data_IF_446765320623
#
_entry.id   IF_446765320623
#
_cell.length_a   1.000
_cell.length_b   1.000
_cell.length_c   1.000
_cell.angle_alpha   90.00
_cell.angle_beta   90.00
_cell.angle_gamma   90.00
#
_symmetry.space_group_name_H-M   'P 1'
#
loop_
_entity.id
_entity.type
_entity.pdbx_description
1 polymer ?
#
# COMPACT_ATOMS: atom_id res chain seq x y z
N UNK A 1 -3.66 5.59 14.47
CA UNK A 1 -4.23 5.15 14.21
C UNK A 1 -5.88 5.17 14.71
N UNK A 2 -6.50 4.86 13.57
CA UNK A 2 -8.17 4.71 13.09
C UNK A 2 -8.62 3.63 13.47
N UNK A 3 -9.65 3.18 14.46
CA UNK A 3 -10.44 1.91 14.34
C UNK A 3 -11.97 2.24 13.97
N UNK A 4 -12.57 1.16 13.52
CA UNK A 4 -13.69 1.19 12.42
C UNK A 4 -14.47 -0.30 12.66
N UNK A 5 -15.27 -0.40 13.71
CA UNK A 5 -15.71 -1.58 13.84
C UNK A 5 -14.64 -3.08 14.39
N UNK A 6 -13.47 -2.21 14.99
CA UNK A 6 -12.74 -3.21 15.56
C UNK A 6 -11.62 -2.98 14.37
N UNK A 7 -11.57 -2.82 12.93
CA UNK A 7 -10.56 -2.84 12.20
C UNK A 7 -9.54 -1.68 12.61
N UNK A 8 -8.76 -1.65 12.53
CA UNK A 8 -6.85 -0.90 12.99
C UNK A 8 -6.94 -0.18 11.54
N UNK A 9 -6.79 0.68 11.02
CA UNK A 9 -6.49 1.27 9.78
C UNK A 9 -5.50 2.19 10.31
N UNK A 10 -4.27 2.38 9.32
CA UNK A 10 -3.52 3.73 9.82
C UNK A 10 -2.59 4.17 8.42
N UNK A 11 -3.15 5.28 7.98
CA UNK A 11 -2.48 6.12 6.91
C UNK A 11 -1.48 6.53 7.07
N UNK A 12 -0.23 6.93 6.12
CA UNK A 12 0.68 7.83 6.03
C UNK A 12 1.05 8.34 4.52
N UNK A 13 1.73 9.47 4.13
CA UNK A 13 1.45 10.34 3.05
C UNK A 13 2.79 10.35 2.74
N UNK A 14 4.10 9.43 3.54
CA UNK A 14 6.00 10.08 3.21
C UNK A 14 5.55 9.14 1.75
N UNK A 15 6.61 9.60 0.82
CA UNK A 15 6.97 8.57 -0.09
C UNK A 15 8.75 9.27 -0.84
N UNK A 16 8.90 8.50 -1.95
CA UNK A 16 10.45 8.75 -1.95
C UNK A 16 10.76 9.49 -3.50
N UNK A 17 9.57 10.45 -3.84
CA UNK A 17 9.49 11.23 -5.11
C UNK A 17 9.77 12.97 -4.74
N UNK A 18 10.85 13.28 -5.33
CA UNK A 18 11.73 14.49 -5.14
C UNK A 18 10.74 15.12 -5.81
N UNK A 19 10.15 16.55 -5.35
CA UNK A 19 9.12 17.99 -5.84
C UNK A 19 8.06 17.57 -5.62
N UNK A 20 7.23 16.62 -4.75
CA UNK A 20 6.38 16.58 -4.10
C UNK A 20 6.26 16.93 -2.77
N UNK A 21 5.19 17.32 -2.58
CA UNK A 21 4.46 17.41 -0.73
C UNK A 21 4.85 15.75 0.17
N UNK A 22 5.34 15.96 1.27
CA UNK A 22 5.84 14.52 1.84
C UNK A 22 7.11 13.86 1.37
N UNK A 23 7.53 14.31 0.16
CA UNK A 23 8.58 13.69 -0.24
C UNK A 23 10.09 13.70 0.85
N UNK A 24 10.23 11.93 1.10
CA UNK A 24 11.26 11.79 2.14
C UNK A 24 12.19 10.89 1.11
N UNK A 25 14.02 11.49 0.78
CA UNK A 25 14.50 10.76 0.34
C UNK A 25 14.64 9.30 0.71
N UNK A 26 14.70 8.44 -0.04
CA UNK A 26 15.44 6.89 0.57
C UNK A 26 16.39 6.74 1.31
N UNK A 27 16.42 5.85 2.15
CA UNK A 27 17.47 5.45 2.96
C UNK A 27 17.17 5.80 4.36
N UNK A 28 17.83 6.57 5.66
CA UNK A 28 17.70 5.80 6.64
C UNK A 28 16.34 7.09 6.90
N UNK A 29 16.19 8.12 6.58
CA UNK A 29 15.35 9.02 6.87
C UNK A 29 13.84 8.78 6.48
N UNK A 30 13.70 7.65 5.16
CA UNK A 30 12.41 7.45 4.89
C UNK A 30 12.27 6.12 5.73
N UNK A 31 13.36 5.78 6.35
CA UNK A 31 13.08 4.23 6.82
C UNK A 31 12.67 4.44 8.56
N UNK A 32 12.89 5.66 9.40
CA UNK A 32 12.86 6.28 10.15
C UNK A 32 11.34 6.66 10.07
N UNK A 33 10.76 7.20 8.68
CA UNK A 33 8.74 7.12 9.11
C UNK A 33 8.24 6.01 8.76
N UNK A 34 8.68 4.58 8.20
CA UNK A 34 8.54 3.44 8.32
C UNK A 34 8.45 2.85 9.76
N UNK A 35 9.37 3.42 10.73
CA UNK A 35 9.46 2.55 12.07
C UNK A 35 8.39 3.86 13.16
N UNK A 36 7.95 4.61 12.50
CA UNK A 36 6.63 5.26 12.98
C UNK A 36 5.37 4.74 12.95
N UNK A 37 4.98 3.82 11.90
CA UNK A 37 4.02 3.13 11.53
C UNK A 37 3.69 2.17 12.51
N UNK A 38 2.65 2.48 13.74
CA UNK A 38 2.39 1.45 14.87
C UNK A 38 2.33 -0.28 14.41
N UNK A 39 2.40 -1.37 15.60
CA UNK A 39 2.51 -2.56 15.34
C UNK A 39 0.48 -2.89 15.54
N UNK A 40 0.34 -4.14 15.06
CA UNK A 40 -0.95 -4.47 14.98
C UNK A 40 -2.31 -3.68 14.11
N UNK A 41 -1.50 -3.27 13.06
CA UNK A 41 -2.07 -2.62 12.02
C UNK A 41 -3.06 -3.59 11.02
N UNK A 42 -4.15 -3.53 11.09
CA UNK A 42 -5.02 -4.45 9.86
C UNK A 42 -5.03 -3.69 8.15
N UNK A 43 -5.27 -2.39 8.28
CA UNK A 43 -5.00 -2.08 7.14
C UNK A 43 -4.12 -1.17 6.92
N UNK A 44 -3.43 -1.22 6.54
CA UNK A 44 -1.82 -0.27 5.95
C UNK A 44 -2.27 1.19 4.89
N UNK A 45 -2.11 2.00 4.77
CA UNK A 45 -2.48 2.76 3.95
C UNK A 45 -1.15 4.12 3.68
N UNK A 46 -0.33 3.46 1.69
CA UNK A 46 0.42 4.71 1.83
C UNK A 46 0.33 4.91 0.66
N UNK A 47 0.84 6.37 0.14
CA UNK A 47 1.22 6.35 -1.33
C UNK A 47 2.07 5.79 -2.24
N UNK A 48 2.77 5.22 -2.00
CA UNK A 48 4.33 4.48 -2.87
C UNK A 48 4.07 3.08 -2.25
N UNK A 49 3.95 2.23 -3.26
CA UNK A 49 4.05 0.56 -3.06
C UNK A 49 5.44 0.01 -2.52
N UNK A 50 5.16 -0.59 -1.96
CA UNK A 50 6.12 -1.21 -1.52
C UNK A 50 7.03 -2.15 -2.60
N UNK A 51 8.10 -2.79 -2.61
CA UNK A 51 8.91 -3.29 -3.29
C UNK A 51 8.74 -4.65 -3.80
N UNK A 52 8.23 -4.66 -4.88
CA UNK A 52 7.50 -6.03 -5.81
C UNK A 52 6.37 -6.18 -6.20
N UNK A 53 5.47 -5.09 -5.17
CA UNK A 53 4.50 -5.16 -5.10
C UNK A 53 3.69 -4.12 -6.19
N UNK A 54 3.50 -4.30 -7.82
CA UNK A 54 2.37 -3.19 -8.38
C UNK A 54 3.22 -2.25 -8.85
N UNK A 55 4.80 -2.54 -8.52
CA UNK A 55 5.41 -1.28 -8.74
C UNK A 55 6.47 -1.03 -9.83
N UNK A 56 5.94 -1.90 -10.87
CA UNK A 56 6.81 -1.69 -12.17
C UNK A 56 6.27 -0.51 -12.90
N UNK A 57 7.27 0.60 -13.62
CA UNK A 57 6.60 1.63 -14.20
C UNK A 57 6.80 0.97 -16.04
N UNK A 58 6.77 1.66 -16.86
CA UNK A 58 5.94 2.07 -18.29
C UNK A 58 8.05 1.37 -18.78
N UNK A 59 8.85 1.32 -18.32
CA UNK A 59 10.43 1.18 -18.60
C UNK A 59 10.72 0.09 -17.71
N UNK A 60 9.80 -0.76 -17.23
CA UNK A 60 10.21 -1.93 -16.04
C UNK A 60 10.94 -1.71 -15.33
N UNK A 61 11.50 -0.66 -14.95
CA UNK A 61 12.05 -0.23 -13.15
C UNK A 61 11.08 -0.14 -12.34
N UNK A 62 11.29 -0.94 -11.33
CA UNK A 62 11.04 -0.93 -10.02
C UNK A 62 10.92 0.28 -9.47
N UNK A 63 9.45 0.92 -8.82
CA UNK A 63 9.12 2.18 -8.72
C UNK A 63 8.94 2.09 -6.27
N UNK A 64 8.87 0.57 -6.15
CA UNK A 64 8.44 0.33 -4.68
C UNK A 64 9.51 0.42 -3.72
N UNK A 65 9.27 0.67 -2.39
CA UNK A 65 10.05 0.99 -1.17
C UNK A 65 10.91 -0.25 -0.76
N UNK A 66 11.61 -0.70 -0.94
CA UNK A 66 12.32 -2.03 -0.07
C UNK A 66 12.18 -1.78 1.41
N UNK A 67 12.45 -0.99 1.98
CA UNK A 67 12.33 -0.14 3.54
C UNK A 67 11.21 -0.26 3.70
N UNK A 68 9.81 0.00 3.32
CA UNK A 68 8.50 -0.09 3.50
C UNK A 68 8.26 -1.67 3.13
N UNK A 69 8.40 -2.19 2.13
CA UNK A 69 8.25 -3.75 2.49
C UNK A 69 8.94 -4.60 3.62
N UNK A 70 10.11 -4.32 3.62
CA UNK A 70 10.66 -4.75 4.77
C UNK A 70 9.84 -4.64 6.50
N UNK A 71 9.39 -3.19 6.54
CA UNK A 71 8.99 -2.52 7.73
C UNK A 71 7.22 -3.75 7.59
N UNK A 72 6.79 -4.16 6.30
CA UNK A 72 5.35 -4.44 5.90
C UNK A 72 5.93 -6.14 6.72
N UNK A 73 6.28 -6.81 6.06
CA UNK A 73 6.73 -7.73 6.59
C UNK A 73 7.28 -8.60 7.95
N UNK A 74 8.50 -7.85 8.11
CA UNK A 74 9.05 -7.92 9.50
C UNK A 74 7.90 -7.89 10.72
N UNK A 75 7.20 -6.84 10.71
CA UNK A 75 6.79 -6.24 11.43
C UNK A 75 5.64 -5.62 11.67
N UNK A 76 5.22 -4.89 10.88
CA UNK A 76 3.65 -4.30 10.71
C UNK A 76 2.53 -5.74 10.32
N UNK A 77 3.38 -6.46 9.30
CA UNK A 77 2.12 -7.65 8.53
C UNK A 77 0.58 -7.55 8.58
N UNK A 78 0.34 -6.23 7.94
CA UNK A 78 -1.55 -5.51 7.58
C UNK A 78 -1.75 -7.13 7.12
N UNK A 79 -3.38 -7.31 7.18
CA UNK A 79 -3.56 -7.99 6.19
C UNK A 79 -4.19 -7.60 4.54
N UNK A 80 -4.29 -6.13 4.95
CA UNK A 80 -4.44 -5.04 3.72
C UNK A 80 -3.55 -4.13 3.89
N UNK A 81 -2.49 -3.80 2.60
CA UNK A 81 -1.71 -2.72 2.18
C UNK A 81 -2.17 -1.96 0.87
N UNK A 82 -2.98 -0.94 1.42
CA UNK A 82 -3.35 -0.14 -0.17
C UNK A 82 -2.37 1.32 -0.23
N UNK A 83 -2.45 1.33 -1.63
CA UNK A 83 -1.24 1.98 -2.06
C UNK A 83 -1.82 2.84 -3.47
N UNK A 84 -0.87 3.82 -4.28
CA UNK A 84 -1.52 3.93 -5.77
C UNK A 84 0.29 4.43 -6.08
N UNK A 85 0.38 5.87 -6.89
CA UNK A 85 1.49 5.79 -7.56
C UNK A 85 2.21 5.73 -8.68
N UNK A 86 1.22 4.37 -8.95
CA UNK A 86 2.03 3.70 -10.24
C UNK A 86 0.73 3.29 -10.53
N UNK A 87 0.52 4.37 -11.37
CA UNK A 87 -0.91 4.06 -12.37
C UNK A 87 -0.91 3.11 -13.51
N UNK A 88 0.08 2.39 -14.00
CA UNK A 88 0.01 1.56 -14.79
C UNK A 88 -0.36 0.17 -14.49
N UNK A 89 0.15 -0.25 -13.07
CA UNK A 89 -0.27 -1.32 -12.27
C UNK A 89 -1.31 -1.25 -11.06
N UNK A 90 -2.29 -1.07 -11.33
CA UNK A 90 -3.70 -1.07 -10.66
C UNK A 90 -3.95 -2.24 -10.67
N UNK A 91 -4.78 -2.73 -9.56
CA UNK A 91 -4.62 -4.20 -9.48
C UNK A 91 -3.77 -4.85 -7.70
N UNK A 92 -3.74 -6.22 -7.46
CA UNK A 92 -3.79 -7.22 -6.57
C UNK A 92 -2.57 -7.96 -6.37
N UNK A 93 -2.21 -8.13 -5.61
CA UNK A 93 -0.55 -9.03 -5.61
C UNK A 93 -1.30 -9.80 -3.93
N UNK A 94 -0.40 -10.89 -3.99
CA UNK A 94 0.00 -11.13 -1.84
C UNK A 94 0.94 -11.71 -1.83
N UNK A 95 1.16 -12.06 -0.57
CA UNK A 95 2.70 -13.13 -0.18
C UNK A 95 2.05 -13.94 0.67
N UNK A 96 1.17 -13.66 0.82
CA UNK A 96 0.14 -15.27 1.20
C UNK A 96 -0.02 -14.55 2.91
N UNK A 97 0.33 -13.74 3.62
CA UNK A 97 -0.02 -13.26 4.63
C UNK A 97 -0.83 -11.29 4.39
N UNK A 98 -0.48 -10.74 3.61
CA UNK A 98 -0.78 -9.48 3.24
C UNK A 98 -1.35 -9.59 1.48
N UNK A 99 -2.82 -8.54 1.81
CA UNK A 99 -3.00 -8.39 0.31
C UNK A 99 -2.51 -7.03 -0.08
N UNK A 100 -1.87 -6.88 -1.43
CA UNK A 100 -1.32 -5.22 -1.53
C UNK A 100 -2.24 -5.08 -2.46
N UNK A 101 -2.46 -4.00 -2.49
CA UNK A 101 -3.77 -3.47 -3.53
C UNK A 101 -3.10 -1.84 -4.32
N UNK A 102 -2.82 -1.57 -5.23
CA UNK A 102 -2.62 -0.87 -5.86
C UNK A 102 -3.57 -0.16 -6.67
N UNK A 103 -4.61 0.93 -5.84
CA UNK A 103 -5.57 1.34 -5.90
C UNK A 103 -5.61 3.11 -6.47
N UNK A 104 -4.69 2.66 -7.89
CA UNK A 104 -4.93 3.83 -8.59
C UNK A 104 -5.72 4.00 -9.93
N UNK A 105 -6.96 4.82 -9.61
CA UNK A 105 -7.44 5.36 -10.61
C UNK A 105 -7.39 5.83 -11.85
N UNK A 106 -6.28 6.55 -11.77
CA UNK A 106 -6.35 7.36 -13.27
C UNK A 106 -5.18 6.82 -13.91
N UNK A 107 -5.11 7.42 -14.73
CA UNK A 107 -3.87 6.96 -16.08
C UNK A 107 -3.08 8.19 -15.63
N UNK A 108 -1.69 7.98 -16.15
CA UNK A 108 -0.93 8.89 -15.97
C UNK A 108 -1.04 10.88 -16.86
N UNK A 109 -2.31 10.75 -17.47
CA UNK A 109 -2.89 11.74 -18.12
C UNK A 109 -4.23 12.15 -17.30
N UNK A 110 -4.47 11.69 -16.26
CA UNK A 110 -5.54 11.89 -15.30
C UNK A 110 -6.25 11.66 -15.84
N UNK A 111 -6.84 10.86 -16.40
CA UNK A 111 -8.18 10.23 -16.97
C UNK A 111 -7.99 9.13 -16.41
N UNK A 112 -9.78 8.75 -15.83
CA UNK A 112 -9.84 7.53 -15.02
C UNK A 112 -10.55 6.46 -15.65
N UNK A 113 -9.67 5.70 -15.55
CA UNK A 113 -9.37 4.42 -16.33
C UNK A 113 -9.40 3.38 -16.25
N UNK A 114 -9.43 2.69 -14.26
CA UNK A 114 -9.38 1.95 -13.70
C UNK A 114 -10.19 1.92 -12.56
N UNK A 115 -11.19 0.70 -12.33
CA UNK A 115 -12.54 0.96 -11.61
C UNK A 115 -11.89 0.66 -10.45
N UNK A 116 -12.64 0.97 -9.64
CA UNK A 116 -12.66 0.52 -7.96
C UNK A 116 -12.44 -0.53 -7.24
N UNK A 117 -11.28 -1.18 -6.39
CA UNK A 117 -10.67 -2.37 -6.31
C UNK A 117 -11.63 -2.62 -5.09
N UNK A 118 -12.49 -3.93 -5.03
CA UNK A 118 -13.32 -3.65 -3.80
C UNK A 118 -13.09 -5.09 -2.93
N UNK A 119 -12.68 -5.01 -1.72
CA UNK A 119 -12.92 -6.35 -0.88
C UNK A 119 -13.59 -6.68 0.35
N UNK A 120 -13.82 -7.61 0.64
CA UNK A 120 -15.18 -7.51 1.55
C UNK A 120 -14.19 -8.17 3.02
N UNK A 121 -14.70 -7.67 4.43
CA UNK A 121 -13.85 -7.89 5.68
C UNK A 121 -15.15 -8.44 6.54
N UNK A 122 -14.57 -9.55 7.12
CA UNK A 122 -15.16 -10.50 7.94
C UNK A 122 -15.02 -9.88 9.24
N UNK A 123 -15.84 -9.78 10.01
CA UNK A 123 -15.75 -8.90 10.97
C UNK A 123 -15.88 -9.74 12.26
N UNK A 124 -16.60 -10.95 12.64
CA UNK A 124 -16.02 -12.24 13.50
C UNK A 124 -14.65 -12.83 13.51
N UNK A 125 -14.18 -13.05 12.45
CA UNK A 125 -12.79 -13.56 11.99
C UNK A 125 -12.09 -13.04 12.00
N UNK A 126 -12.07 -11.43 12.18
CA UNK A 126 -11.16 -10.47 11.70
C UNK A 126 -10.48 -10.74 10.34
N UNK A 127 -10.86 -11.19 9.30
CA UNK A 127 -10.06 -11.57 7.77
C UNK A 127 -10.74 -10.89 6.82
N UNK A 128 -9.60 -10.50 5.67
CA UNK A 128 -10.30 -10.77 4.27
C UNK A 128 -11.37 -11.81 3.70
N UNK A 129 -12.16 -11.59 3.79
CA UNK A 129 -13.26 -12.71 2.73
C UNK A 129 -13.43 -12.32 1.56
N UNK A 130 -13.81 -13.23 0.79
CA UNK A 130 -14.41 -13.14 -0.46
C UNK A 130 -13.47 -13.50 -1.78
N UNK A 131 -14.29 -13.88 -2.87
CA UNK A 131 -13.64 -14.45 -4.23
C UNK A 131 -13.39 -13.23 -5.30
N UNK A 132 -13.59 -12.05 -5.19
CA UNK A 132 -13.90 -10.88 -5.65
C UNK A 132 -12.74 -9.77 -5.38
N UNK A 133 -11.68 -9.75 -5.05
CA UNK A 133 -10.43 -8.75 -5.42
C UNK A 133 -10.92 -8.18 -6.76
N UNK A 134 -11.69 -7.55 -7.15
CA UNK A 134 -11.94 -7.33 -8.82
C UNK A 134 -11.25 -5.82 -8.78
#
# INVERSE_FOLDING_TARGET
MYNLFGIRIYGTSWHPLPGYSFSVPRGKRLAEKWSMIPENVDILVTHTPPLGHNDTFKDGTKWGCGDLLNAIEKRIKPKVHIFGHVHENNGITSNNETYFINASICSHHLESVNNPIIFDWNLEEHCVCGKHVE
#
